data_IF_282267514101
#
_entry.id   IF_282267514101
#
_cell.length_a   1.000
_cell.length_b   1.000
_cell.length_c   1.000
_cell.angle_alpha   90.00
_cell.angle_beta   90.00
_cell.angle_gamma   90.00
#
_symmetry.space_group_name_H-M   'P 1'
#
loop_
_entity.id
_entity.type
_entity.pdbx_description
1 polymer ?
#
# COMPACT_ATOMS: atom_id res chain seq x y z
N UNK A 1 -61.83 -28.82 -34.66
CA UNK A 1 -60.78 -27.36 -35.09
C UNK A 1 -59.50 -27.46 -33.80
N UNK A 2 -58.34 -27.90 -35.18
CA UNK A 2 -57.07 -28.17 -33.96
C UNK A 2 -56.19 -27.00 -34.44
N UNK A 3 -56.44 -26.02 -32.89
CA UNK A 3 -55.69 -24.69 -32.98
C UNK A 3 -53.89 -25.47 -33.23
N UNK A 4 -52.95 -25.29 -34.47
CA UNK A 4 -51.54 -25.41 -33.92
C UNK A 4 -51.40 -23.90 -33.71
N UNK A 5 -50.71 -23.50 -32.09
CA UNK A 5 -50.04 -22.34 -31.39
C UNK A 5 -48.17 -23.00 -32.46
N UNK A 6 -48.32 -21.92 -33.01
CA UNK A 6 -46.48 -21.15 -33.29
C UNK A 6 -46.54 -20.54 -32.12
N UNK A 7 -45.02 -21.43 -31.50
CA UNK A 7 -44.19 -20.56 -30.47
C UNK A 7 -43.16 -20.02 -31.19
N UNK A 8 -43.64 -18.20 -31.73
CA UNK A 8 -42.05 -17.57 -32.22
C UNK A 8 -41.16 -17.23 -31.39
N UNK A 9 -39.77 -18.26 -31.05
CA UNK A 9 -38.83 -17.96 -30.45
C UNK A 9 -38.45 -16.55 -30.46
N UNK A 10 -38.94 -15.61 -29.85
CA UNK A 10 -37.93 -14.15 -30.04
C UNK A 10 -36.16 -14.57 -29.17
N UNK A 11 -35.57 -14.78 -29.65
CA UNK A 11 -34.19 -14.84 -29.26
C UNK A 11 -33.90 -13.11 -29.17
N UNK A 12 -33.89 -12.77 -28.04
CA UNK A 12 -33.66 -11.77 -27.39
C UNK A 12 -31.69 -11.76 -27.66
N UNK A 13 -31.18 -11.01 -28.79
CA UNK A 13 -30.06 -10.25 -28.60
C UNK A 13 -29.94 -9.77 -27.53
N UNK A 14 -29.32 -10.19 -26.22
CA UNK A 14 -28.53 -9.15 -25.25
C UNK A 14 -27.46 -8.15 -26.17
N UNK A 15 -27.89 -7.08 -26.15
CA UNK A 15 -26.65 -6.12 -27.03
C UNK A 15 -26.24 -5.97 -25.62
N UNK A 16 -25.41 -6.72 -25.27
CA UNK A 16 -24.15 -6.10 -24.04
C UNK A 16 -23.57 -4.49 -24.89
N UNK A 17 -24.15 -3.96 -23.90
CA UNK A 17 -23.28 -1.81 -24.42
C UNK A 17 -21.95 -2.42 -24.16
N UNK A 18 -21.66 -1.51 -25.41
CA UNK A 18 -20.50 -1.60 -25.31
C UNK A 18 -19.71 -0.47 -24.60
N UNK A 19 -18.54 -0.48 -24.15
CA UNK A 19 -17.30 0.06 -23.59
C UNK A 19 -17.86 0.83 -22.20
N UNK A 20 -16.97 0.48 -21.12
CA UNK A 20 -16.33 1.01 -20.03
C UNK A 20 -14.90 0.81 -20.14
N UNK A 21 -14.30 0.95 -21.16
CA UNK A 21 -12.95 1.47 -20.85
C UNK A 21 -11.95 1.82 -19.88
N UNK A 22 -11.48 1.21 -19.00
CA UNK A 22 -10.47 1.63 -18.11
C UNK A 22 -11.61 1.90 -16.65
N UNK A 23 -11.49 0.58 -15.79
CA UNK A 23 -11.89 0.46 -14.61
C UNK A 23 -11.18 -0.68 -13.75
N UNK A 24 -11.04 0.01 -12.63
CA UNK A 24 -9.69 -0.73 -11.59
C UNK A 24 -10.82 -1.94 -10.97
N UNK A 25 -10.55 -3.09 -10.76
CA UNK A 25 -10.92 -3.62 -9.78
C UNK A 25 -10.00 -4.11 -8.72
N UNK A 26 -10.05 -3.33 -7.58
CA UNK A 26 -9.59 -3.26 -6.31
C UNK A 26 -10.16 -4.06 -5.09
N UNK A 27 -9.93 -5.17 -4.55
CA UNK A 27 -10.00 -6.14 -3.29
C UNK A 27 -11.77 -6.32 -3.51
N UNK A 28 -11.81 -6.84 -4.85
CA UNK A 28 -13.45 -6.72 -5.09
C UNK A 28 -14.45 -5.82 -5.83
N UNK A 29 -13.71 -4.83 -5.42
CA UNK A 29 -14.54 -3.23 -5.78
C UNK A 29 -14.07 -2.55 -6.98
N UNK A 30 -15.51 -2.28 -8.10
CA UNK A 30 -15.13 -1.41 -9.32
C UNK A 30 -14.62 -0.27 -9.28
N UNK A 31 -13.84 0.67 -9.65
CA UNK A 31 -13.57 1.84 -9.22
C UNK A 31 -13.52 2.17 -10.76
N UNK A 32 -13.88 3.51 -11.30
CA UNK A 32 -13.94 4.31 -12.54
C UNK A 32 -12.54 4.85 -12.87
N UNK A 33 -11.96 4.76 -14.45
CA UNK A 33 -11.01 5.45 -14.34
C UNK A 33 -10.40 6.48 -13.80
N UNK A 34 -9.39 7.08 -13.55
CA UNK A 34 -8.89 8.61 -12.89
C UNK A 34 -9.85 8.35 -11.28
N UNK A 35 -10.09 7.60 -11.42
CA UNK A 35 -10.81 8.44 -9.67
C UNK A 35 -9.48 7.76 -8.84
N UNK A 36 -9.81 8.51 -7.52
CA UNK A 36 -8.78 8.14 -6.23
C UNK A 36 -9.44 7.95 -5.37
N UNK A 37 -8.91 6.94 -4.62
CA UNK A 37 -9.91 6.30 -3.55
C UNK A 37 -8.97 6.12 -1.85
N UNK A 38 -9.30 5.81 -0.71
CA UNK A 38 -8.62 5.26 0.35
C UNK A 38 -8.56 3.80 0.81
N UNK A 39 -8.17 2.68 0.67
CA UNK A 39 -8.40 1.81 1.10
C UNK A 39 -8.18 1.71 2.64
N UNK A 40 -7.37 2.35 3.26
CA UNK A 40 -7.04 2.82 4.66
C UNK A 40 -6.26 3.70 4.76
N UNK A 41 -6.59 4.42 5.78
CA UNK A 41 -6.36 5.40 6.12
C UNK A 41 -4.93 6.10 5.65
N UNK A 42 -3.66 5.80 5.43
CA UNK A 42 -2.52 5.93 5.12
C UNK A 42 -2.14 5.46 3.70
N UNK A 43 -3.16 4.97 2.75
CA UNK A 43 -3.04 4.50 1.36
C UNK A 43 -3.76 5.17 0.69
N UNK A 44 -3.07 5.71 -0.69
CA UNK A 44 -3.69 6.16 -1.61
C UNK A 44 -3.69 5.57 -2.81
N UNK A 45 -4.72 5.19 -3.45
CA UNK A 45 -4.82 4.55 -4.88
C UNK A 45 -5.64 5.41 -5.66
N UNK A 46 -5.21 5.54 -7.32
CA UNK A 46 -6.14 6.00 -8.25
C UNK A 46 -5.57 5.23 -9.17
N UNK A 47 -6.98 5.12 -9.57
CA UNK A 47 -6.91 3.92 -11.07
C UNK A 47 -6.33 5.03 -11.85
N UNK A 48 -5.82 4.14 -13.03
CA UNK A 48 -5.15 4.99 -14.19
C UNK A 48 -6.03 3.30 -15.28
N UNK A 49 -6.47 3.76 -16.33
CA UNK A 49 -6.82 2.80 -17.12
C UNK A 49 -7.67 1.29 -16.36
N UNK A 50 -7.28 0.48 -15.86
CA UNK A 50 -7.39 -1.16 -16.21
C UNK A 50 -6.65 -0.98 -14.21
N UNK A 51 -5.51 -0.43 -13.99
CA UNK A 51 -4.69 -0.71 -13.15
C UNK A 51 -5.05 0.37 -11.73
N UNK A 52 -4.88 -0.33 -10.38
CA UNK A 52 -4.96 0.60 -9.25
C UNK A 52 -4.08 0.92 -8.92
N UNK A 53 -3.41 2.28 -8.62
CA UNK A 53 -1.99 2.46 -8.37
C UNK A 53 -2.18 3.21 -7.19
N UNK A 54 -1.69 1.83 -6.52
CA UNK A 54 -1.64 2.50 -4.93
C UNK A 54 -0.07 3.05 -3.95
N UNK A 55 -0.19 4.15 -3.01
CA UNK A 55 1.12 4.28 -2.96
C UNK A 55 0.58 4.97 -1.17
N UNK A 56 1.60 4.68 -0.27
CA UNK A 56 1.88 5.09 1.41
C UNK A 56 1.40 6.68 1.23
N UNK A 57 0.64 7.40 1.82
CA UNK A 57 0.69 8.45 2.12
C UNK A 57 1.72 8.91 3.15
N UNK A 58 2.28 10.27 2.44
CA UNK A 58 3.78 10.32 3.21
C UNK A 58 3.11 11.99 3.98
N UNK A 59 4.06 12.02 5.26
CA UNK A 59 3.17 13.19 6.41
C UNK A 59 4.40 14.27 6.61
N UNK A 60 3.85 15.35 6.69
CA UNK A 60 4.38 16.77 6.51
C UNK A 60 5.15 16.40 8.27
N UNK A 61 6.43 17.08 8.01
CA UNK A 61 7.08 16.99 9.27
C UNK A 61 6.63 17.96 10.28
N UNK A 62 5.80 18.12 11.05
CA UNK A 62 5.29 19.00 12.41
C UNK A 62 6.28 19.51 13.11
N UNK A 63 6.09 21.05 13.64
CA UNK A 63 7.16 21.65 14.50
C UNK A 63 6.20 21.96 15.84
N UNK A 64 5.62 20.60 16.54
CA UNK A 64 4.84 21.05 17.59
C UNK A 64 5.10 21.96 18.62
N UNK A 65 4.87 22.61 19.62
CA UNK A 65 5.22 23.25 20.88
C UNK A 65 5.02 22.23 22.02
N UNK A 66 5.93 21.63 22.44
CA UNK A 66 5.59 20.89 23.52
C UNK A 66 6.08 21.36 24.66
N UNK A 67 6.94 22.74 24.65
CA UNK A 67 6.57 23.78 25.65
C UNK A 67 5.07 24.18 26.14
N UNK A 68 4.95 24.48 25.10
CA UNK A 68 3.50 24.70 25.71
C UNK A 68 2.42 24.01 25.93
N UNK A 69 2.24 22.67 25.83
CA UNK A 69 1.89 21.69 26.06
C UNK A 69 0.71 21.65 24.75
N UNK A 70 1.28 21.77 23.49
CA UNK A 70 1.11 20.88 22.46
C UNK A 70 1.59 19.42 22.57
N UNK A 71 0.92 18.54 21.52
CA UNK A 71 1.13 16.95 21.50
C UNK A 71 0.53 16.83 20.06
N UNK A 72 1.15 15.78 19.69
CA UNK A 72 0.79 14.85 18.57
C UNK A 72 -0.83 13.84 18.71
N UNK A 73 -1.76 14.35 17.73
CA UNK A 73 -2.87 13.82 17.59
C UNK A 73 -3.14 13.14 16.49
N UNK A 74 -3.34 12.13 16.22
CA UNK A 74 -3.76 11.61 15.12
C UNK A 74 -5.23 10.93 15.12
N UNK A 75 -5.99 11.81 14.32
CA UNK A 75 -7.51 11.93 14.24
C UNK A 75 -7.86 10.55 13.66
N UNK A 76 -9.58 9.75 13.93
CA UNK A 76 -9.85 8.92 13.37
C UNK A 76 -9.98 9.10 11.70
N UNK A 77 -9.73 8.05 11.03
CA UNK A 77 -9.59 7.86 9.24
C UNK A 77 -8.66 8.70 8.72
N UNK A 78 -7.55 9.23 9.87
CA UNK A 78 -6.71 10.16 8.76
C UNK A 78 -5.31 9.57 9.09
N UNK A 79 -4.12 9.50 7.68
CA UNK A 79 -3.09 9.48 8.10
C UNK A 79 -1.87 9.90 9.08
N UNK A 80 -2.34 11.07 8.58
CA UNK A 80 -1.14 12.25 9.34
C UNK A 80 -1.43 12.83 11.15
N UNK A 81 -0.62 12.59 11.85
CA UNK A 81 -0.86 13.43 12.99
C UNK A 81 -1.09 15.09 12.79
N UNK A 82 -1.22 15.73 14.20
CA UNK A 82 -1.88 17.40 13.67
C UNK A 82 -1.47 18.11 15.77
N UNK A 83 -0.79 18.73 15.28
CA UNK A 83 -0.71 19.24 16.70
C UNK A 83 -1.61 20.11 16.90
N UNK A 84 -1.51 19.63 18.67
CA UNK A 84 -3.48 19.43 19.50
C UNK A 84 -2.71 20.50 20.91
N UNK A 85 -3.37 21.49 21.00
CA UNK A 85 -2.85 22.18 22.11
C UNK A 85 -3.97 21.69 23.14
N UNK A 86 -3.44 21.61 24.57
CA UNK A 86 -3.55 21.15 25.68
C UNK A 86 -4.75 21.99 26.19
N UNK A 87 -5.53 20.69 26.54
CA UNK A 87 -7.21 20.96 26.62
C UNK A 87 -7.36 21.13 28.71
N UNK A 88 -8.32 21.30 29.31
CA UNK A 88 -8.95 20.57 30.56
C UNK A 88 -9.06 19.81 30.45
N UNK A 89 -9.45 18.76 29.39
CA UNK A 89 -9.82 17.44 28.98
C UNK A 89 -8.99 16.66 29.11
N UNK A 90 -8.04 17.15 28.25
CA UNK A 90 -6.51 16.30 28.26
C UNK A 90 -5.84 15.91 29.59
N UNK A 91 -5.72 14.75 29.88
CA UNK A 91 -4.90 14.03 30.67
C UNK A 91 -3.13 14.34 31.00
N UNK A 92 -2.41 14.50 32.01
CA UNK A 92 -0.96 13.95 32.18
C UNK A 92 -0.71 12.86 32.77
N UNK A 93 0.16 11.89 31.89
CA UNK A 93 0.37 10.64 32.16
C UNK A 93 2.29 10.86 32.28
N UNK A 94 2.65 10.42 33.36
CA UNK A 94 4.35 10.45 33.05
C UNK A 94 4.71 11.38 32.41
N UNK A 95 4.79 12.99 32.24
CA UNK A 95 5.09 14.08 31.78
C UNK A 95 5.16 13.88 30.25
N UNK A 96 3.84 13.38 29.66
CA UNK A 96 3.50 13.29 28.70
C UNK A 96 2.10 13.49 28.87
N UNK A 97 1.61 14.49 27.84
CA UNK A 97 0.25 15.17 27.53
C UNK A 97 -0.68 13.91 26.80
N UNK A 98 -1.96 13.58 27.03
CA UNK A 98 -2.93 12.62 26.27
C UNK A 98 -4.07 13.51 26.28
N UNK A 99 -4.32 13.90 24.67
CA UNK A 99 -5.77 14.35 24.74
C UNK A 99 -7.06 12.93 25.49
N UNK A 100 -8.04 14.08 25.37
CA UNK A 100 -9.34 13.82 25.80
C UNK A 100 -9.19 11.91 24.74
N UNK A 101 -10.20 11.08 25.01
CA UNK A 101 -10.96 9.76 24.79
C UNK A 101 -9.03 9.07 23.55
N UNK A 102 -7.94 9.54 24.31
CA UNK A 102 -6.59 8.71 23.93
C UNK A 102 -6.39 7.32 24.94
N UNK A 103 -6.26 6.48 24.09
CA UNK A 103 -5.33 5.48 24.74
C UNK A 103 -4.04 4.86 24.45
N UNK A 104 -3.42 4.62 25.11
CA UNK A 104 -2.37 4.07 25.40
C UNK A 104 -1.73 3.05 26.22
N UNK A 105 -0.70 2.52 26.30
CA UNK A 105 -0.31 1.39 26.69
C UNK A 105 0.85 1.30 27.21
N UNK A 106 1.25 2.07 28.47
CA UNK A 106 2.70 2.02 29.50
C UNK A 106 3.43 0.96 29.06
N UNK A 107 2.90 0.12 29.44
CA UNK A 107 3.20 -1.79 29.56
C UNK A 107 2.97 -2.59 28.67
N UNK A 108 3.00 -3.91 28.26
CA UNK A 108 2.19 -4.39 27.50
C UNK A 108 1.64 -5.22 27.77
N UNK A 109 1.03 -5.04 29.30
CA UNK A 109 -0.23 -5.11 30.15
C UNK A 109 -1.07 -4.70 31.07
N UNK A 110 -0.73 -3.19 30.16
CA UNK A 110 -1.60 -2.17 30.73
C UNK A 110 -2.11 -0.92 29.50
N UNK A 111 -3.20 -1.18 30.23
CA UNK A 111 -3.86 -0.24 28.97
C UNK A 111 -4.53 1.20 29.66
N UNK A 112 -3.79 2.24 29.36
CA UNK A 112 -4.44 3.48 29.78
C UNK A 112 -5.51 4.20 28.93
N UNK A 113 -6.49 4.91 29.19
CA UNK A 113 -7.22 5.70 28.49
C UNK A 113 -7.58 7.06 29.30
N UNK A 114 -7.43 8.22 28.49
CA UNK A 114 -7.99 9.31 29.24
C UNK A 114 -9.23 9.73 28.86
N UNK A 115 -10.12 9.83 29.61
CA UNK A 115 -11.15 10.64 30.34
C UNK A 115 -11.51 11.35 31.13
N UNK A 116 -11.82 12.74 29.95
CA UNK A 116 -11.71 14.61 30.33
C UNK A 116 -11.13 14.65 31.94
N UNK A 117 -9.92 14.52 31.76
CA UNK A 117 -8.77 14.97 32.49
C UNK A 117 -8.50 13.82 33.55
N UNK A 118 -9.08 12.61 33.73
CA UNK A 118 -8.69 11.69 34.18
C UNK A 118 -7.88 10.64 33.82
N UNK A 119 -6.78 10.06 33.96
CA UNK A 119 -6.60 8.65 33.56
C UNK A 119 -6.95 7.47 34.12
N UNK A 120 -7.56 6.45 33.37
CA UNK A 120 -7.95 5.13 33.73
C UNK A 120 -7.07 4.25 33.05
N UNK A 121 -6.56 3.52 34.39
CA UNK A 121 -5.17 2.36 33.77
C UNK A 121 -6.25 1.05 34.34
N UNK A 122 -6.21 0.16 33.37
CA UNK A 122 -6.46 -1.35 33.39
C UNK A 122 -5.40 -2.03 33.16
N UNK A 123 -5.52 -4.01 33.84
CA UNK A 123 -4.35 -4.56 33.35
C UNK A 123 -4.99 -5.52 32.45
N UNK A 124 -4.11 -5.29 30.90
CA UNK A 124 -4.91 -6.49 30.01
C UNK A 124 -5.25 -7.62 30.32
N UNK A 125 -6.09 -8.34 30.11
CA UNK A 125 -7.05 -9.25 30.85
C UNK A 125 -6.31 -10.70 29.95
N UNK A 126 -5.43 -11.65 30.20
CA UNK A 126 -4.66 -12.89 29.52
C UNK A 126 -6.04 -13.75 29.45
N UNK A 127 -5.97 -14.84 28.63
CA UNK A 127 -6.86 -16.10 28.70
C UNK A 127 -6.20 -17.10 29.56
N UNK A 128 -7.27 -17.43 29.82
CA UNK A 128 -6.88 -18.95 30.91
C UNK A 128 -6.50 -19.82 30.04
N UNK A 129 -5.35 -20.48 30.42
CA UNK A 129 -4.48 -21.51 29.49
C UNK A 129 -3.95 -23.06 30.29
N UNK A 130 -4.55 -23.64 29.60
CA UNK A 130 -4.06 -24.82 30.15
C UNK A 130 -2.85 -25.89 29.61
N UNK A 131 -1.89 -26.30 29.75
CA UNK A 131 -0.37 -26.39 29.17
C UNK A 131 -0.91 -28.21 29.04
N UNK A 132 -0.50 -28.44 27.91
CA UNK A 132 -0.24 -29.90 27.42
C UNK A 132 0.51 -31.12 28.51
N UNK A 133 0.92 -31.85 28.85
CA UNK A 133 1.65 -32.47 29.74
C UNK A 133 3.24 -32.52 29.39
N UNK A 134 4.23 -31.71 30.05
CA UNK A 134 5.28 -31.73 29.34
C UNK A 134 5.43 -30.04 29.10
N UNK A 135 4.99 -29.09 29.36
CA UNK A 135 4.52 -28.06 28.87
C UNK A 135 4.25 -27.09 30.42
N UNK A 136 4.67 -25.78 30.29
CA UNK A 136 4.73 -25.00 31.24
C UNK A 136 4.03 -23.70 31.00
N UNK A 137 3.31 -22.84 31.47
CA UNK A 137 2.86 -21.10 31.61
C UNK A 137 4.03 -20.64 31.21
N UNK A 138 4.68 -19.40 30.47
CA UNK A 138 5.46 -19.21 30.25
C UNK A 138 5.47 -17.51 29.55
N UNK A 139 5.76 -16.33 30.57
CA UNK A 139 5.42 -15.39 29.31
C UNK A 139 6.83 -14.67 28.64
N UNK A 140 6.97 -14.03 27.37
CA UNK A 140 7.63 -14.63 27.08
C UNK A 140 8.34 -13.02 26.79
N UNK A 141 9.61 -12.70 26.33
CA UNK A 141 9.94 -11.17 26.78
C UNK A 141 9.05 -9.83 25.94
N UNK A 142 8.54 -8.68 26.54
CA UNK A 142 8.02 -8.24 25.81
C UNK A 142 6.14 -8.19 25.43
N UNK A 143 6.07 -9.68 26.24
CA UNK A 143 4.71 -9.92 26.10
C UNK A 143 4.15 -9.93 27.00
N UNK A 144 2.53 -9.50 27.39
CA UNK A 144 2.06 -9.93 28.50
C UNK A 144 1.89 -11.12 29.25
N UNK A 145 0.90 -12.13 28.19
CA UNK A 145 0.33 -13.32 28.69
C UNK A 145 1.59 -14.18 28.15
N UNK A 146 0.87 -15.14 29.38
CA UNK A 146 1.64 -16.31 29.16
C UNK A 146 0.92 -17.30 28.21
N UNK A 147 2.10 -18.07 27.48
CA UNK A 147 1.62 -19.04 26.60
C UNK A 147 2.59 -20.18 26.80
N UNK A 148 1.99 -21.53 26.44
CA UNK A 148 2.65 -23.09 26.97
C UNK A 148 4.08 -23.17 25.86
N UNK A 149 4.98 -22.81 26.84
CA UNK A 149 6.07 -24.08 26.16
C UNK A 149 6.80 -25.00 26.74
N UNK A 150 7.60 -25.99 26.21
CA UNK A 150 8.45 -26.58 26.38
C UNK A 150 9.03 -26.48 28.14
N UNK A 151 8.92 -27.62 28.43
CA UNK A 151 10.12 -27.59 29.78
C UNK A 151 11.07 -28.70 29.63
N UNK A 152 11.72 -28.95 28.17
CA UNK A 152 12.64 -29.70 27.78
C UNK A 152 14.13 -28.99 27.84
N UNK A 153 15.18 -29.45 27.20
CA UNK A 153 16.50 -28.59 27.30
C UNK A 153 16.37 -27.46 26.16
N UNK A 154 17.64 -26.18 26.59
CA UNK A 154 17.06 -25.35 25.72
C UNK A 154 18.34 -25.94 24.65
N UNK A 155 17.92 -25.15 23.34
CA UNK A 155 18.87 -25.44 22.22
C UNK A 155 19.90 -24.03 22.54
N UNK A 156 21.27 -24.14 21.84
CA UNK A 156 22.05 -23.54 21.30
C UNK A 156 22.42 -23.28 19.97
N UNK A 157 21.70 -21.90 19.34
CA UNK A 157 21.68 -22.02 17.98
C UNK A 157 22.68 -20.22 17.12
N UNK A 158 23.58 -20.46 16.76
CA UNK A 158 24.10 -19.27 16.09
C UNK A 158 24.77 -18.17 17.34
N UNK A 159 25.09 -18.55 18.19
CA UNK A 159 24.83 -17.74 19.49
C UNK A 159 23.87 -17.28 20.35
N UNK A 160 23.01 -17.64 19.55
CA UNK A 160 21.92 -17.45 20.41
C UNK A 160 21.45 -18.80 21.21
N UNK A 161 20.38 -18.84 22.75
CA UNK A 161 20.18 -19.79 23.07
C UNK A 161 18.38 -19.53 23.35
N UNK A 162 17.61 -20.87 22.87
CA UNK A 162 15.97 -20.81 22.21
C UNK A 162 15.95 -21.93 23.33
N UNK A 163 14.75 -21.49 23.80
CA UNK A 163 13.82 -22.91 25.14
C UNK A 163 13.16 -23.73 24.10
N UNK A 164 13.10 -24.90 24.78
CA UNK A 164 12.24 -26.08 24.23
C UNK A 164 11.24 -25.42 23.87
N UNK A 165 10.57 -25.51 22.62
CA UNK A 165 8.90 -25.57 21.75
C UNK A 165 9.30 -23.73 21.27
N UNK A 166 10.56 -23.35 21.35
CA UNK A 166 10.59 -21.86 20.52
C UNK A 166 11.06 -21.97 19.28
N UNK A 167 9.79 -21.27 18.56
CA UNK A 167 10.07 -21.05 17.03
C UNK A 167 10.63 -19.80 16.87
N UNK A 168 11.60 -20.01 15.83
CA UNK A 168 12.34 -18.58 15.13
C UNK A 168 12.16 -18.90 13.29
N UNK A 169 12.73 -17.65 13.18
CA UNK A 169 12.77 -17.88 11.37
C UNK A 169 13.33 -16.71 11.08
N UNK A 170 15.22 -17.45 10.97
CA UNK A 170 16.39 -17.32 10.53
C UNK A 170 16.44 -16.57 9.05
N UNK A 171 15.77 -16.58 8.06
CA UNK A 171 15.37 -16.28 6.72
C UNK A 171 13.97 -16.05 6.25
N UNK A 172 13.09 -15.14 5.56
CA UNK A 172 12.36 -15.52 4.68
C UNK A 172 11.68 -17.30 4.40
N UNK A 173 12.74 -17.51 4.34
CA UNK A 173 12.60 -19.11 3.35
C UNK A 173 13.32 -20.43 4.41
N UNK A 174 13.43 -20.35 5.73
CA UNK A 174 13.61 -20.61 6.63
C UNK A 174 12.84 -20.64 7.79
N UNK A 175 12.31 -21.95 8.65
CA UNK A 175 11.85 -21.71 10.01
C UNK A 175 12.41 -22.93 10.89
N UNK A 176 13.02 -22.47 12.05
CA UNK A 176 13.86 -23.24 13.05
C UNK A 176 12.84 -23.26 14.32
N UNK A 177 13.15 -24.82 14.84
CA UNK A 177 12.02 -24.84 16.12
C UNK A 177 13.26 -25.72 17.22
N UNK A 178 13.27 -25.25 17.96
CA UNK A 178 14.30 -26.05 19.80
C UNK A 178 13.07 -27.01 19.93
N UNK A 179 13.54 -28.53 20.36
CA UNK A 179 12.97 -29.77 20.78
C UNK A 179 13.76 -30.01 21.53
N UNK A 180 13.90 -30.27 22.87
CA UNK A 180 14.42 -31.16 23.99
C UNK A 180 15.87 -30.82 23.89
N UNK A 181 16.54 -29.51 23.66
CA UNK A 181 18.07 -29.61 22.95
C UNK A 181 18.50 -29.66 21.63
N UNK A 182 17.72 -29.80 21.19
CA UNK A 182 18.09 -30.25 19.73
C UNK A 182 17.30 -29.27 18.38
N UNK A 183 18.21 -28.63 17.70
CA UNK A 183 17.54 -27.54 16.68
C UNK A 183 17.04 -28.45 15.43
N UNK A 184 15.94 -28.05 15.12
CA UNK A 184 15.59 -28.73 13.76
C UNK A 184 14.86 -27.59 13.06
N UNK A 185 14.89 -27.04 11.97
CA UNK A 185 15.28 -26.40 10.91
C UNK A 185 14.26 -26.89 10.10
N UNK A 186 13.75 -26.40 9.20
CA UNK A 186 12.86 -26.58 7.89
C UNK A 186 13.07 -25.53 6.71
N UNK A 187 14.07 -25.78 5.59
CA UNK A 187 13.82 -24.67 4.60
C UNK A 187 12.77 -24.68 3.21
N UNK A 188 12.32 -23.74 2.84
CA UNK A 188 11.46 -24.15 1.76
C UNK A 188 12.48 -24.48 0.21
N UNK A 189 11.43 -25.55 -0.07
CA UNK A 189 12.25 -26.37 -1.54
C UNK A 189 11.26 -25.17 -2.27
N UNK A 190 11.79 -24.42 -3.45
CA UNK A 190 11.32 -23.72 -4.27
C UNK A 190 10.94 -24.53 -5.91
N UNK A 191 9.93 -24.49 -6.62
CA UNK A 191 9.76 -25.47 -7.68
C UNK A 191 10.91 -24.76 -8.46
N UNK A 192 11.01 -25.81 -9.60
CA UNK A 192 11.91 -25.68 -10.97
C UNK A 192 11.48 -24.24 -12.10
N UNK A 193 11.74 -23.24 -12.07
CA UNK A 193 11.09 -22.03 -13.11
C UNK A 193 12.01 -21.98 -13.74
N UNK A 194 11.64 -21.85 -14.92
CA UNK A 194 12.10 -21.25 -16.55
C UNK A 194 11.15 -20.81 -17.09
N UNK A 195 11.86 -19.45 -16.95
CA UNK A 195 11.14 -17.75 -17.46
C UNK A 195 10.87 -17.88 -19.28
N UNK A 196 9.80 -17.38 -19.48
CA UNK A 196 10.06 -16.94 -20.66
C UNK A 196 11.28 -16.17 -21.81
N UNK A 197 11.14 -15.92 -22.98
CA UNK A 197 12.38 -14.79 -23.64
C UNK A 197 11.96 -13.49 -23.22
N UNK A 198 11.20 -13.06 -22.36
CA UNK A 198 10.96 -11.83 -22.42
C UNK A 198 10.44 -11.74 -20.55
N UNK A 199 10.91 -12.44 -20.43
CA UNK A 199 10.53 -12.61 -18.68
C UNK A 199 11.53 -12.80 -17.75
N UNK A 200 12.22 -12.09 -16.57
CA UNK A 200 13.18 -12.24 -15.77
C UNK A 200 12.88 -13.30 -14.44
N UNK A 201 13.89 -14.04 -14.28
CA UNK A 201 14.14 -14.56 -12.85
C UNK A 201 13.90 -13.87 -11.70
N UNK A 202 13.31 -13.52 -10.95
CA UNK A 202 13.54 -12.39 -10.13
C UNK A 202 12.85 -13.25 -8.34
N UNK A 203 13.33 -13.05 -7.10
CA UNK A 203 13.09 -13.26 -6.12
C UNK A 203 12.79 -11.55 -5.46
N UNK A 204 11.19 -11.46 -5.14
CA UNK A 204 11.33 -9.96 -4.82
C UNK A 204 11.09 -9.82 -3.00
N UNK A 205 11.28 -9.01 -2.99
CA UNK A 205 11.24 -8.17 -1.65
C UNK A 205 10.20 -8.92 -0.65
N UNK A 206 10.71 -10.00 0.41
CA UNK A 206 9.16 -9.78 1.12
C UNK A 206 8.69 -11.69 0.79
N UNK A 207 9.45 -12.18 -0.63
CA UNK A 207 8.87 -13.47 -0.64
C UNK A 207 10.54 -14.25 -0.62
N UNK A 208 9.62 -15.80 -0.46
CA UNK A 208 11.26 -17.00 -0.45
C UNK A 208 11.74 -17.33 -2.35
N UNK A 209 10.69 -17.95 -2.76
CA UNK A 209 10.91 -17.89 -4.49
C UNK A 209 10.59 -17.59 -5.51
N UNK A 210 11.42 -17.53 -6.11
CA UNK A 210 11.54 -16.64 -8.01
C UNK A 210 10.56 -16.99 -8.35
N UNK A 211 10.14 -16.23 -8.91
CA UNK A 211 9.19 -15.53 -9.67
C UNK A 211 9.40 -15.02 -11.30
N UNK A 212 8.87 -15.85 -12.52
CA UNK A 212 9.51 -14.96 -13.45
C UNK A 212 8.37 -13.51 -13.66
N UNK A 213 8.97 -12.50 -13.69
CA UNK A 213 8.32 -11.06 -13.96
C UNK A 213 8.71 -10.49 -15.74
N UNK A 214 7.85 -9.82 -16.27
CA UNK A 214 8.34 -9.13 -17.52
C UNK A 214 9.13 -8.43 -17.23
N UNK A 215 10.04 -8.45 -18.28
CA UNK A 215 11.38 -7.32 -18.73
C UNK A 215 11.12 -6.25 -18.61
N UNK A 216 11.61 -5.05 -17.50
CA UNK A 216 11.48 -3.75 -17.80
C UNK A 216 12.12 -3.02 -18.99
N UNK A 217 11.21 -2.08 -19.31
CA UNK A 217 11.89 -0.97 -20.12
C UNK A 217 13.03 -0.16 -19.68
N UNK A 218 14.22 0.36 -20.05
CA UNK A 218 14.99 1.41 -19.95
C UNK A 218 14.49 2.60 -20.81
N UNK A 219 13.96 3.76 -20.20
CA UNK A 219 13.65 4.98 -21.05
C UNK A 219 14.58 5.68 -19.87
N UNK A 220 15.50 6.76 -20.88
CA UNK A 220 16.20 7.42 -20.33
C UNK A 220 16.68 7.42 -19.10
N UNK A 221 16.99 6.73 -18.64
CA UNK A 221 17.76 6.11 -17.04
C UNK A 221 16.67 5.80 -16.21
N UNK A 222 15.22 5.69 -16.55
CA UNK A 222 14.20 5.49 -15.63
C UNK A 222 13.89 4.08 -16.28
N UNK A 223 13.59 3.39 -15.03
CA UNK A 223 12.99 1.58 -15.67
C UNK A 223 11.75 1.66 -15.31
N UNK A 224 10.70 1.60 -16.58
CA UNK A 224 9.73 1.24 -16.43
C UNK A 224 9.00 -0.23 -16.55
N UNK A 225 7.84 -0.42 -15.89
CA UNK A 225 7.12 -1.53 -16.01
C UNK A 225 6.50 -1.82 -16.90
N UNK A 226 6.19 -3.65 -16.96
CA UNK A 226 5.33 -4.08 -18.02
C UNK A 226 4.31 -3.16 -18.15
N UNK A 227 3.42 -2.97 -19.27
CA UNK A 227 2.25 -2.25 -18.97
C UNK A 227 2.61 -0.43 -18.66
N UNK A 228 3.29 0.18 -18.42
CA UNK A 228 3.46 1.07 -18.11
C UNK A 228 3.39 2.40 -19.02
N UNK A 229 2.65 3.29 -19.07
CA UNK A 229 2.93 4.49 -19.51
C UNK A 229 3.40 5.42 -19.15
N UNK A 230 4.41 6.16 -20.05
CA UNK A 230 4.46 7.73 -20.25
C UNK A 230 4.84 8.25 -21.31
N UNK A 231 4.91 9.83 -20.71
CA UNK A 231 5.39 10.45 -21.82
C UNK A 231 6.49 11.21 -22.42
N UNK A 232 7.23 10.76 -23.42
CA UNK A 232 8.48 10.87 -23.38
C UNK A 232 9.12 12.15 -23.46
N UNK A 233 7.59 12.83 -24.27
CA UNK A 233 7.74 14.26 -24.17
C UNK A 233 6.18 14.57 -24.63
N UNK A 234 5.78 16.46 -25.05
CA UNK A 234 4.50 16.17 -25.05
C UNK A 234 3.75 16.01 -26.15
N UNK A 235 4.22 15.36 -27.17
CA UNK A 235 3.73 14.76 -28.19
C UNK A 235 3.89 13.46 -28.70
N UNK A 236 4.95 12.58 -27.70
CA UNK A 236 4.94 11.29 -27.47
C UNK A 236 4.75 10.48 -26.40
N UNK A 237 3.98 9.59 -26.35
CA UNK A 237 3.88 8.69 -25.52
C UNK A 237 3.70 7.04 -25.57
N UNK A 238 4.46 6.43 -24.43
CA UNK A 238 5.42 5.54 -24.71
C UNK A 238 4.59 4.24 -23.84
N UNK A 239 4.40 3.11 -24.36
CA UNK A 239 4.40 2.50 -23.11
C UNK A 239 5.32 0.65 -23.00
N UNK A 240 5.32 0.55 -22.18
CA UNK A 240 6.52 -0.90 -22.44
C UNK A 240 5.92 -1.90 -22.14
N UNK A 241 6.15 -2.50 -23.36
CA UNK A 241 5.71 -3.75 -23.72
C UNK A 241 7.02 -4.62 -23.90
N UNK A 242 6.66 -5.67 -22.87
CA UNK A 242 7.77 -6.95 -22.48
C UNK A 242 9.24 -6.51 -22.72
N UNK A 243 9.36 -5.35 -22.53
CA UNK A 243 11.09 -5.25 -22.28
C UNK A 243 11.18 -4.35 -23.47
N UNK A 244 10.63 -3.93 -24.85
CA UNK A 244 10.33 -3.03 -25.59
C UNK A 244 9.26 -1.80 -25.26
N UNK A 245 10.42 -0.64 -25.95
CA UNK A 245 9.38 0.43 -25.56
C UNK A 245 8.38 0.74 -26.66
N UNK A 246 7.36 0.87 -26.72
CA UNK A 246 6.55 1.27 -27.64
C UNK A 246 5.79 2.43 -28.18
N UNK A 247 6.33 3.40 -29.20
CA UNK A 247 5.97 5.01 -28.65
C UNK A 247 5.42 5.25 -30.01
N UNK A 248 4.33 6.22 -29.81
CA UNK A 248 3.37 6.89 -30.07
C UNK A 248 3.78 8.58 -30.12
N UNK A 249 3.88 8.89 -31.68
CA UNK A 249 3.92 10.31 -31.66
C UNK A 249 3.31 10.86 -32.41
N UNK A 250 2.27 11.98 -31.51
CA UNK A 250 1.46 12.57 -32.35
C UNK A 250 2.14 13.84 -33.42
N UNK A 251 1.71 13.48 -34.52
CA UNK A 251 1.97 14.65 -35.76
C UNK A 251 0.64 15.79 -35.77
N UNK A 252 1.52 16.80 -35.72
CA UNK A 252 0.36 18.24 -35.29
C UNK A 252 0.23 18.45 -37.17
N UNK A 253 -1.11 19.14 -37.52
CA UNK A 253 -1.44 19.33 -38.32
C UNK A 253 -0.54 20.47 -39.10
N UNK A 254 -0.31 21.30 -39.83
CA UNK A 254 -0.21 22.24 -39.90
C UNK A 254 -0.79 23.14 -40.34
N UNK A 255 -0.74 24.17 -38.99
CA UNK A 255 -1.64 25.69 -39.22
C UNK A 255 -1.28 26.66 -39.70
N UNK A 256 -2.12 27.65 -40.26
CA UNK A 256 -1.46 28.97 -40.88
C UNK A 256 -2.30 30.13 -40.36
N UNK A 257 -1.87 30.82 -39.51
CA UNK A 257 -2.86 32.22 -38.75
C UNK A 257 -3.27 33.30 -39.76
N UNK A 258 -4.42 33.66 -39.31
CA UNK A 258 -5.17 35.37 -40.02
C UNK A 258 -4.09 36.42 -39.53
N UNK A 259 -3.93 37.37 -40.38
CA UNK A 259 -3.11 38.43 -39.84
C UNK A 259 -3.84 39.02 -38.46
N UNK A 260 -2.74 39.36 -37.71
CA UNK A 260 -2.80 39.86 -36.47
C UNK A 260 -2.45 38.73 -35.53
N UNK A 261 -2.50 37.14 -36.12
CA UNK A 261 -2.20 36.08 -34.82
C UNK A 261 -0.93 35.39 -35.39
N UNK A 262 -0.13 35.44 -34.13
CA UNK A 262 1.12 33.82 -34.25
C UNK A 262 1.11 32.98 -34.20
N UNK A 263 1.40 31.64 -34.58
CA UNK A 263 1.57 30.44 -34.49
C UNK A 263 2.57 30.44 -32.94
N UNK A 264 1.93 29.83 -31.97
CA UNK A 264 2.86 29.75 -30.94
C UNK A 264 2.18 28.19 -29.84
N UNK A 265 3.25 27.88 -29.31
CA UNK A 265 2.98 26.43 -28.35
C UNK A 265 3.37 26.84 -27.28
N UNK A 266 1.67 26.70 -26.48
CA UNK A 266 1.46 26.57 -25.31
C UNK A 266 2.36 25.85 -23.70
N UNK A 267 2.60 26.28 -22.87
CA UNK A 267 3.50 24.96 -22.06
C UNK A 267 2.64 23.67 -22.13
N UNK A 268 2.92 22.50 -21.86
CA UNK A 268 2.14 21.42 -21.97
C UNK A 268 1.43 20.82 -23.38
N UNK A 269 1.30 21.52 -24.17
CA UNK A 269 0.79 21.64 -25.50
C UNK A 269 1.99 20.52 -26.12
N UNK A 270 1.51 19.98 -27.36
CA UNK A 270 2.20 18.73 -28.58
C UNK A 270 1.99 20.10 -29.62
N UNK A 271 0.95 20.60 -30.02
CA UNK A 271 0.87 21.17 -31.47
C UNK A 271 0.61 22.80 -31.33
N UNK A 272 1.17 23.73 -32.29
CA UNK A 272 0.90 25.06 -32.08
C UNK A 272 -0.73 25.24 -32.73
N UNK A 273 -1.03 26.67 -31.79
CA UNK A 273 -2.18 27.09 -32.26
C UNK A 273 -1.97 28.43 -32.66
N UNK A 274 -2.37 29.32 -33.07
CA UNK A 274 -2.62 30.76 -33.63
C UNK A 274 -3.11 31.43 -32.51
N UNK A 275 -2.58 32.33 -31.65
CA UNK A 275 -2.66 33.22 -30.49
C UNK A 275 -2.68 34.63 -31.16
N UNK A 276 -3.39 35.73 -30.51
CA UNK A 276 -3.06 37.00 -30.57
C UNK A 276 -1.10 37.09 -30.51
N UNK A 277 -0.53 38.03 -30.72
CA UNK A 277 0.80 38.41 -30.47
C UNK A 277 0.42 38.72 -28.66
N UNK A 278 1.30 38.51 -27.91
CA UNK A 278 0.88 39.19 -26.26
C UNK A 278 0.78 40.69 -26.32
N UNK A 279 0.25 41.49 -26.40
CA UNK A 279 -0.46 42.12 -26.04
C UNK A 279 0.28 43.70 -25.45
N UNK A 280 0.66 44.39 -25.49
CA UNK A 280 1.15 45.62 -25.03
C UNK A 280 0.02 45.56 -23.92
N UNK A 281 0.94 45.56 -22.50
CA UNK A 281 -0.04 45.79 -21.48
C UNK A 281 -0.54 47.62 -21.54
N UNK A 282 -2.03 47.70 -21.70
CA UNK A 282 -2.28 48.93 -20.92
C UNK A 282 -2.77 49.25 -19.95
N UNK A 283 -2.28 49.54 -19.61
CA UNK A 283 -2.90 49.90 -17.69
C UNK A 283 -3.72 51.27 -17.78
N UNK A 284 -4.88 50.92 -17.44
CA UNK A 284 -5.73 52.15 -17.04
C UNK A 284 -5.85 52.76 -15.49
#
# INVERSE_FOLDING_TARGET
MRWWVFVGALAGILSAAPGTHGACVYEGSLHANQSSWRPESCRECTCHGDVPLCSPIRCPNLQCDFQRGEYLRLPPNQCCPECTSSSPDSCQYEGVTYGHDSQWSPSPCSRCVCSRGRVSCAAHPCPQLTCSPGQSLLVPPGKCCPRCGGNGASCSWQGGVYRDGEEWKPSICSRCSCSNGKVQCWVVECPQVACRAHENLVIQPGRCCPRCVSTPCLSAGHQQQHGELWKKNTCTTCVCDKGQSKCHTHTCRPVICDEGLTKVRRPGQCCDECAPARGSCLYQ
#
